data_IF_960325498619
#
_entry.id   IF_960325498619
#
_cell.length_a   1.000
_cell.length_b   1.000
_cell.length_c   1.000
_cell.angle_alpha   90.00
_cell.angle_beta   90.00
_cell.angle_gamma   90.00
#
_symmetry.space_group_name_H-M   'P 1'
#
loop_
_entity.id
_entity.type
_entity.pdbx_description
1 polymer ?
#
# COMPACT_ATOMS: atom_id res chain seq x y z
N UNK A 1 9.46 2.72 8.86
CA UNK A 1 10.66 3.39 10.08
C UNK A 1 10.66 4.57 9.89
N UNK A 2 10.36 6.01 10.54
CA UNK A 2 10.34 7.21 10.65
C UNK A 2 11.22 8.21 11.74
N UNK A 3 12.43 8.28 11.21
CA UNK A 3 14.06 8.66 11.66
C UNK A 3 13.84 10.30 12.11
N UNK A 4 14.07 10.51 13.11
CA UNK A 4 14.26 11.53 13.26
C UNK A 4 15.74 11.95 13.88
N UNK A 5 16.02 13.68 13.87
CA UNK A 5 17.45 13.35 14.34
C UNK A 5 17.11 14.77 15.79
N UNK A 6 18.06 14.91 17.33
CA UNK A 6 17.37 15.37 17.88
C UNK A 6 18.48 16.60 17.65
N UNK A 7 18.09 17.92 16.67
CA UNK A 7 19.14 19.14 16.77
C UNK A 7 19.49 19.72 18.30
N UNK A 8 18.54 19.80 19.35
CA UNK A 8 19.35 20.28 20.61
C UNK A 8 19.26 19.33 21.76
N UNK A 9 19.21 19.22 22.58
CA UNK A 9 19.35 18.16 24.26
C UNK A 9 17.28 18.38 24.30
N UNK A 10 16.97 17.68 24.01
CA UNK A 10 15.22 17.58 24.42
C UNK A 10 14.87 16.75 25.47
N UNK A 11 14.25 17.14 26.26
CA UNK A 11 13.57 15.91 27.14
C UNK A 11 11.89 15.18 26.62
N UNK A 12 11.97 13.51 26.82
CA UNK A 12 10.82 13.42 26.50
C UNK A 12 10.40 12.56 27.15
N UNK A 13 9.05 12.43 28.13
CA UNK A 13 9.16 12.15 29.35
C UNK A 13 9.80 12.24 30.26
N UNK A 14 10.37 11.45 30.74
CA UNK A 14 11.74 11.03 31.84
C UNK A 14 13.08 11.12 31.09
N UNK A 15 12.70 10.93 30.00
CA UNK A 15 14.11 10.60 29.18
C UNK A 15 15.26 11.60 28.77
N UNK A 16 16.22 12.15 28.85
CA UNK A 16 16.78 13.34 27.72
C UNK A 16 17.58 12.75 26.64
N UNK A 17 17.33 13.10 25.93
CA UNK A 17 18.36 12.72 24.31
C UNK A 17 18.96 14.16 24.26
N UNK A 18 20.12 13.42 23.98
CA UNK A 18 21.28 14.33 23.62
C UNK A 18 21.42 14.68 21.93
N UNK A 19 21.72 15.83 21.82
CA UNK A 19 21.97 16.47 20.47
C UNK A 19 23.01 14.93 20.00
N UNK A 20 22.17 15.48 18.38
CA UNK A 20 22.83 14.52 17.64
C UNK A 20 22.37 13.03 17.52
N UNK A 21 21.34 12.29 18.58
CA UNK A 21 20.78 11.16 18.84
C UNK A 21 19.87 11.47 17.50
N UNK A 22 19.85 9.66 17.10
CA UNK A 22 18.75 8.81 16.14
C UNK A 22 17.41 8.82 17.03
N UNK A 23 15.91 9.32 16.76
CA UNK A 23 14.70 8.66 16.78
C UNK A 23 13.87 8.15 16.27
N UNK A 24 14.12 6.73 16.11
CA UNK A 24 13.00 6.04 15.37
C UNK A 24 11.53 5.97 16.24
N UNK A 25 10.63 6.37 15.10
CA UNK A 25 9.28 5.55 15.80
C UNK A 25 9.23 4.74 15.01
N UNK A 26 8.69 3.64 16.05
CA UNK A 26 8.15 2.61 15.65
C UNK A 26 6.80 2.38 15.66
N UNK A 27 6.44 2.85 14.27
CA UNK A 27 4.78 3.02 14.05
C UNK A 27 3.78 1.68 14.15
N UNK A 28 4.44 0.14 13.84
CA UNK A 28 4.07 -1.09 13.92
C UNK A 28 3.57 -0.97 15.61
N UNK A 29 4.24 -0.86 16.19
CA UNK A 29 4.72 -0.81 17.78
C UNK A 29 3.51 -0.02 18.38
N UNK A 30 2.97 1.52 17.77
CA UNK A 30 2.34 2.29 18.24
C UNK A 30 0.77 2.29 17.58
N UNK A 31 0.73 1.33 16.23
CA UNK A 31 -0.81 0.77 15.49
C UNK A 31 -1.31 -0.29 16.50
N UNK A 32 -0.67 -0.73 17.14
CA UNK A 32 -0.89 -2.10 17.72
C UNK A 32 -0.90 -2.16 19.58
N UNK A 33 -0.49 -0.20 20.09
CA UNK A 33 -0.42 -0.60 21.22
C UNK A 33 -2.13 -0.70 22.03
N UNK A 34 -2.68 -1.44 22.87
CA UNK A 34 -3.25 -1.69 23.78
C UNK A 34 -3.57 -0.76 23.98
N UNK A 35 -3.06 0.15 25.05
CA UNK A 35 -3.28 1.20 26.27
C UNK A 35 -3.99 2.73 25.10
N UNK A 36 -2.85 2.32 23.97
CA UNK A 36 -3.79 3.69 22.57
C UNK A 36 -5.53 2.85 22.00
N UNK A 37 -5.45 1.38 21.85
CA UNK A 37 -6.41 0.60 20.74
C UNK A 37 -6.98 0.16 21.44
N UNK A 38 -6.80 -0.28 22.47
CA UNK A 38 -7.93 -0.96 23.59
C UNK A 38 -7.25 -2.33 23.64
N UNK A 39 -7.83 -3.47 23.76
CA UNK A 39 -7.20 -4.99 23.80
C UNK A 39 -7.73 -5.76 22.86
N UNK A 40 -8.20 -5.22 22.19
CA UNK A 40 -8.50 -5.38 20.36
C UNK A 40 -7.63 -4.80 19.49
N UNK A 41 -6.65 -4.40 20.27
CA UNK A 41 -5.73 -3.38 18.94
C UNK A 41 -5.03 -4.09 18.20
N UNK A 42 -5.08 -6.01 17.73
CA UNK A 42 -4.45 -6.74 16.94
C UNK A 42 -5.54 -7.00 15.84
N UNK A 43 -6.71 -6.49 16.26
CA UNK A 43 -8.25 -7.19 15.25
C UNK A 43 -8.20 -5.90 14.21
N UNK A 44 -8.61 -6.77 13.35
CA UNK A 44 -8.91 -5.62 12.10
C UNK A 44 -10.61 -5.16 12.49
N UNK A 45 -10.55 -4.08 12.85
CA UNK A 45 -11.96 -3.34 13.17
C UNK A 45 -12.37 -2.22 12.89
N UNK A 46 -12.79 -1.89 11.17
CA UNK A 46 -13.19 -0.35 10.59
C UNK A 46 -14.02 0.05 11.14
N UNK A 47 -15.19 -0.06 12.06
CA UNK A 47 -15.77 0.65 12.62
C UNK A 47 -15.20 1.67 13.60
N UNK A 48 -13.92 1.20 14.37
CA UNK A 48 -13.55 2.23 15.06
C UNK A 48 -12.93 3.33 14.45
N UNK A 49 -12.99 3.51 13.46
CA UNK A 49 -12.35 4.70 12.90
C UNK A 49 -13.64 5.80 12.35
N UNK A 50 -15.08 5.62 12.67
CA UNK A 50 -16.15 6.18 12.17
C UNK A 50 -16.42 7.16 13.60
N UNK A 51 -15.77 7.11 14.39
CA UNK A 51 -15.79 8.21 15.36
C UNK A 51 -14.37 8.86 15.32
N UNK A 52 -14.30 10.13 15.89
CA UNK A 52 -12.68 10.55 15.98
C UNK A 52 -11.77 10.17 16.89
N UNK A 53 -11.35 9.99 16.66
CA UNK A 53 -10.02 9.64 17.23
C UNK A 53 -9.51 9.94 18.41
N UNK A 54 -9.45 9.55 19.29
CA UNK A 54 -9.43 10.04 20.98
C UNK A 54 -7.70 10.77 21.43
N UNK A 55 -7.26 10.40 20.63
CA UNK A 55 -5.32 11.01 20.32
C UNK A 55 -5.21 11.31 19.02
N UNK A 56 -5.32 12.42 19.00
CA UNK A 56 -4.32 12.73 17.31
C UNK A 56 -3.56 12.77 16.67
N UNK A 57 -2.40 11.64 17.71
CA UNK A 57 -1.01 11.08 17.24
C UNK A 57 -1.14 9.68 17.38
N UNK A 58 -2.79 8.81 17.62
CA UNK A 58 -2.64 7.40 17.85
C UNK A 58 -2.37 7.00 16.51
N UNK A 59 -2.84 7.21 15.33
CA UNK A 59 -3.18 6.90 13.84
C UNK A 59 -2.25 7.89 12.79
N UNK A 60 -0.60 7.28 13.09
CA UNK A 60 0.10 8.01 11.70
C UNK A 60 0.76 7.62 11.15
N UNK A 61 -0.03 7.11 9.97
CA UNK A 61 0.36 5.96 8.80
C UNK A 61 1.17 7.18 7.57
N UNK A 62 1.05 8.46 7.70
CA UNK A 62 1.27 9.29 6.79
C UNK A 62 2.44 10.19 7.46
N UNK A 63 2.95 9.95 8.60
CA UNK A 63 3.40 11.17 9.26
C UNK A 63 2.91 11.84 10.58
N UNK A 64 3.38 12.63 10.62
CA UNK A 64 2.97 13.30 11.92
C UNK A 64 3.63 14.84 11.78
N UNK A 65 3.13 16.30 12.02
CA UNK A 65 3.77 17.08 11.99
C UNK A 65 4.00 17.81 10.30
N UNK A 66 5.37 18.41 10.35
CA UNK A 66 5.56 19.46 9.14
C UNK A 66 6.16 18.80 8.10
N UNK A 67 6.68 17.31 8.26
CA UNK A 67 7.13 16.44 7.19
C UNK A 67 5.60 15.58 6.93
N UNK A 68 4.72 16.02 7.61
CA UNK A 68 3.57 14.96 6.89
C UNK A 68 3.47 14.72 5.54
N UNK A 69 3.30 13.44 5.04
CA UNK A 69 2.93 13.29 3.52
C UNK A 69 1.65 13.99 2.96
N UNK A 70 2.51 14.46 1.85
CA UNK A 70 1.83 15.73 1.08
C UNK A 70 0.70 14.81 0.11
N UNK A 71 0.40 13.46 -0.22
CA UNK A 71 -0.14 12.76 -0.75
C UNK A 71 -1.11 12.21 -0.02
N UNK A 72 -0.89 12.19 1.53
CA UNK A 72 -2.64 11.71 2.35
C UNK A 72 -3.75 11.72 1.72
N UNK A 73 -4.11 12.76 1.38
CA UNK A 73 -5.46 12.91 0.43
C UNK A 73 -6.50 11.94 -0.62
N UNK A 74 -4.80 12.39 -1.44
CA UNK A 74 -5.00 11.67 -2.48
C UNK A 74 -5.24 10.19 -1.98
N UNK A 75 -4.28 9.14 -1.49
CA UNK A 75 -4.10 7.96 -1.19
C UNK A 75 -5.37 7.52 -0.52
N UNK A 76 -6.01 8.55 0.37
CA UNK A 76 -6.85 8.00 1.48
C UNK A 76 -8.50 7.61 0.38
N UNK A 77 -8.36 9.00 -0.91
CA UNK A 77 -9.21 9.01 -1.85
C UNK A 77 -9.48 7.81 -2.63
N UNK A 78 -8.09 7.20 -3.33
CA UNK A 78 -7.68 6.44 -4.23
C UNK A 78 -7.95 4.87 -3.63
N UNK A 79 -7.42 5.21 -2.33
CA UNK A 79 -7.97 3.86 -1.32
C UNK A 79 -9.12 3.75 -1.16
N UNK A 80 -10.14 4.41 -1.04
CA UNK A 80 -11.64 4.21 -0.71
C UNK A 80 -12.49 4.20 -2.09
N UNK A 81 -11.76 4.80 -3.35
CA UNK A 81 -12.46 4.60 -4.29
C UNK A 81 -12.00 2.88 -5.06
N UNK A 82 -11.21 2.34 -5.18
CA UNK A 82 -10.42 1.21 -5.04
C UNK A 82 -10.77 0.03 -4.66
N UNK A 83 -11.39 0.22 -3.14
CA UNK A 83 -11.90 -0.56 -2.47
C UNK A 83 -13.30 -0.84 -2.82
N UNK A 84 -14.20 0.09 -3.08
CA UNK A 84 -15.42 0.28 -3.40
C UNK A 84 -15.54 -0.29 -4.72
N UNK A 85 -14.54 -0.39 -5.61
CA UNK A 85 -14.73 -0.94 -6.95
C UNK A 85 -14.47 -2.52 -7.05
N UNK A 86 -13.34 -2.83 -5.80
CA UNK A 86 -13.01 -4.31 -5.72
C UNK A 86 -14.31 -4.62 -5.45
N UNK A 87 -14.96 -4.44 -4.23
CA UNK A 87 -16.08 -5.24 -3.40
C UNK A 87 -17.63 -5.27 -4.45
N UNK A 88 -17.71 -4.34 -4.94
CA UNK A 88 -18.95 -3.76 -6.14
C UNK A 88 -18.41 -4.53 -7.50
N UNK A 89 -17.47 -5.22 -7.96
CA UNK A 89 -16.93 -5.62 -9.16
C UNK A 89 -16.60 -7.17 -9.08
N UNK A 90 -16.15 -7.56 -8.01
CA UNK A 90 -15.83 -8.87 -7.43
C UNK A 90 -16.04 -9.43 -6.25
N UNK A 91 -16.48 -10.77 -6.53
CA UNK A 91 -16.85 -11.93 -5.20
C UNK A 91 -15.27 -12.37 -5.00
N UNK A 92 -14.82 -12.70 -3.75
CA UNK A 92 -13.44 -13.02 -3.47
C UNK A 92 -13.96 -14.66 -2.03
N UNK A 93 -12.94 -15.71 -2.89
CA UNK A 93 -12.92 -16.96 -2.17
C UNK A 93 -11.34 -17.10 -1.65
N UNK A 94 -10.85 -17.54 -0.74
CA UNK A 94 -9.93 -17.42 -0.31
C UNK A 94 -9.24 -18.88 -0.77
N UNK A 95 -7.87 -19.31 -1.71
CA UNK A 95 -7.65 -20.43 -1.75
C UNK A 95 -7.50 -21.57 -0.71
N UNK A 96 -7.98 -22.68 -0.34
CA UNK A 96 -7.61 -23.49 0.52
C UNK A 96 -6.16 -23.70 1.03
N UNK A 97 -4.98 -23.47 -0.34
CA UNK A 97 -3.42 -23.55 -0.52
C UNK A 97 -2.87 -22.21 0.01
N UNK A 98 -3.89 -21.07 0.52
CA UNK A 98 -3.54 -20.13 0.91
C UNK A 98 -2.76 -19.97 2.31
N UNK A 99 -0.73 -19.32 2.47
CA UNK A 99 -0.20 -19.60 3.34
C UNK A 99 -0.02 -17.63 3.37
N UNK A 100 0.00 -17.12 4.52
CA UNK A 100 -0.48 -15.58 4.59
C UNK A 100 1.33 -15.37 5.38
N UNK A 101 1.96 -15.05 4.54
CA UNK A 101 3.48 -14.56 4.56
C UNK A 101 3.51 -13.22 4.54
N UNK A 102 2.68 -12.30 5.42
CA UNK A 102 3.65 -10.69 5.34
C UNK A 102 5.06 -10.49 5.27
N UNK A 103 5.85 -9.91 4.17
CA UNK A 103 6.96 -9.04 4.14
C UNK A 103 6.82 -7.66 4.14
N UNK A 104 7.57 -6.81 5.35
CA UNK A 104 7.78 -6.07 4.97
C UNK A 104 8.50 -5.27 3.88
N UNK A 105 8.21 -5.83 2.67
CA UNK A 105 8.91 -4.80 1.32
C UNK A 105 8.49 -3.78 0.89
N UNK A 106 9.68 -2.73 1.08
CA UNK A 106 9.92 -1.36 1.54
C UNK A 106 9.38 -0.98 -0.28
N UNK A 107 9.10 -1.27 -1.12
CA UNK A 107 9.62 -0.83 -2.34
C UNK A 107 9.64 0.75 -2.81
N UNK A 108 10.89 1.22 -2.40
CA UNK A 108 11.05 2.19 -3.48
C UNK A 108 11.38 2.27 -5.03
N UNK A 109 10.35 2.17 -5.27
CA UNK A 109 10.54 2.05 -6.70
C UNK A 109 10.73 3.60 -7.51
N UNK A 110 11.58 4.08 -7.32
CA UNK A 110 12.12 4.97 -8.58
C UNK A 110 12.60 4.43 -9.73
N UNK A 111 11.57 4.07 -10.37
CA UNK A 111 12.17 2.79 -11.53
C UNK A 111 11.18 3.65 -12.99
N UNK A 112 11.08 4.81 -12.91
CA UNK A 112 11.08 5.48 -14.28
C UNK A 112 11.99 5.30 -15.42
N UNK A 113 12.86 4.87 -15.25
CA UNK A 113 14.02 5.56 -16.35
C UNK A 113 14.88 4.25 -16.57
N UNK A 114 14.56 2.32 -16.00
CA UNK A 114 15.21 1.93 -15.97
C UNK A 114 14.24 0.58 -16.59
N UNK A 115 13.24 0.43 -16.87
CA UNK A 115 12.18 -0.05 -17.84
C UNK A 115 12.49 -0.30 -19.44
N UNK A 116 12.42 1.43 -19.98
CA UNK A 116 12.62 1.39 -21.24
C UNK A 116 14.28 0.62 -21.72
N UNK A 117 15.00 0.31 -20.97
CA UNK A 117 16.39 -0.25 -21.44
C UNK A 117 16.53 -1.68 -21.60
N UNK A 118 15.56 -2.56 -20.51
CA UNK A 118 15.43 -4.35 -20.19
C UNK A 118 14.35 -4.94 -21.03
N UNK A 119 13.26 -3.42 -21.74
CA UNK A 119 12.72 -4.40 -22.99
C UNK A 119 12.90 -4.45 -24.32
N UNK A 120 14.27 -3.63 -24.94
CA UNK A 120 14.48 -3.31 -26.08
C UNK A 120 15.93 -4.51 -25.87
N UNK A 121 16.12 -5.34 -25.42
CA UNK A 121 17.75 -6.41 -25.49
C UNK A 121 16.75 -7.74 -25.44
N UNK A 122 16.24 -8.19 -25.55
CA UNK A 122 15.25 -9.67 -25.75
C UNK A 122 14.68 -10.08 -26.32
N UNK A 123 14.21 -9.38 -27.44
CA UNK A 123 13.30 -9.66 -28.64
C UNK A 123 13.65 -9.68 -29.72
N UNK A 124 13.68 -10.71 -30.81
CA UNK A 124 14.39 -11.02 -32.41
C UNK A 124 16.36 -10.51 -32.23
N UNK A 125 16.53 -11.52 -33.06
CA UNK A 125 15.75 -12.59 -34.24
C UNK A 125 16.41 -13.96 -34.22
N UNK A 126 15.10 -14.79 -34.30
CA UNK A 126 15.40 -15.98 -34.92
C UNK A 126 13.74 -16.89 -35.05
N UNK A 127 13.42 -16.17 -36.41
CA UNK A 127 12.61 -16.82 -37.28
C UNK A 127 11.73 -17.82 -36.53
N UNK A 128 10.12 -18.09 -36.97
CA UNK A 128 9.87 -18.78 -37.77
C UNK A 128 9.58 -20.82 -37.71
N UNK A 129 9.26 -21.00 -36.72
CA UNK A 129 8.56 -22.34 -37.11
C UNK A 129 7.67 -23.09 -36.17
N UNK A 130 6.19 -22.39 -35.61
CA UNK A 130 5.40 -23.60 -35.12
C UNK A 130 4.00 -23.05 -34.78
N UNK A 131 3.05 -22.65 -35.96
CA UNK A 131 2.16 -22.26 -35.20
C UNK A 131 1.25 -23.20 -35.31
N UNK A 132 1.22 -24.39 -34.64
CA UNK A 132 0.49 -25.38 -33.86
C UNK A 132 1.02 -25.99 -33.35
N UNK A 133 0.65 -25.61 -31.51
CA UNK A 133 0.61 -26.00 -30.56
C UNK A 133 -0.17 -25.20 -29.54
N UNK A 134 -1.57 -25.84 -29.00
CA UNK A 134 -2.14 -25.66 -27.69
C UNK A 134 -2.44 -24.34 -27.51
N UNK A 135 -3.78 -23.28 -27.94
CA UNK A 135 -5.23 -24.42 -28.02
C UNK A 135 -5.67 -25.25 -26.89
N UNK A 136 -4.98 -24.64 -25.47
CA UNK A 136 -5.91 -24.93 -24.11
C UNK A 136 -6.12 -24.22 -23.28
N UNK A 137 -6.26 -22.72 -23.05
CA UNK A 137 -6.50 -21.53 -22.63
C UNK A 137 -7.64 -20.65 -22.77
N UNK A 138 -8.03 -21.04 -23.69
CA UNK A 138 -9.56 -20.86 -23.82
C UNK A 138 -10.39 -20.57 -22.90
N UNK A 139 -10.91 -19.98 -21.89
CA UNK A 139 -11.72 -19.34 -20.98
C UNK A 139 -11.73 -18.67 -20.33
N UNK A 140 -12.13 -16.74 -21.11
CA UNK A 140 -11.94 -16.06 -19.92
C UNK A 140 -12.06 -14.53 -20.57
N UNK A 141 -12.92 -14.70 -22.27
CA UNK A 141 -12.90 -13.92 -23.30
C UNK A 141 -14.38 -13.91 -23.30
N UNK A 142 -15.37 -14.02 -22.72
CA UNK A 142 -16.75 -13.56 -22.61
C UNK A 142 -16.93 -12.19 -21.52
N UNK A 143 -17.76 -11.41 -22.23
CA UNK A 143 -18.34 -10.31 -21.71
C UNK A 143 -17.57 -8.75 -21.60
N UNK A 144 -16.66 -8.68 -22.38
CA UNK A 144 -16.98 -7.33 -23.07
C UNK A 144 -17.20 -7.28 -24.45
N UNK A 145 -18.54 -7.39 -25.06
CA UNK A 145 -18.85 -7.00 -26.46
C UNK A 145 -20.58 -5.86 -25.76
N UNK A 146 -19.86 -4.93 -26.54
CA UNK A 146 -21.16 -3.86 -27.48
C UNK A 146 -21.69 -2.76 -25.47
N UNK A 147 -21.51 -1.65 -25.61
CA UNK A 147 -21.55 -0.77 -25.10
C UNK A 147 -20.52 0.45 -24.74
N UNK A 148 -20.07 1.29 -25.12
CA UNK A 148 -20.64 2.07 -26.18
C UNK A 148 -19.60 3.28 -26.72
N UNK A 149 -19.49 3.31 -28.25
CA UNK A 149 -18.98 4.33 -29.26
C UNK A 149 -20.34 4.76 -29.45
N UNK A 150 -20.51 5.87 -28.92
CA UNK A 150 -21.47 7.66 -29.13
C UNK A 150 -21.70 8.39 -28.19
N UNK A 151 -20.80 9.21 -28.21
CA UNK A 151 -20.68 10.47 -27.34
C UNK A 151 -19.48 11.27 -27.97
N UNK A 152 -19.11 11.75 -29.27
CA UNK A 152 -18.44 13.15 -29.04
C UNK A 152 -19.34 14.43 -28.95
N UNK A 153 -19.28 14.99 -28.04
CA UNK A 153 -19.43 16.38 -27.92
C UNK A 153 -18.29 16.81 -26.98
#
# INVERSE_FOLDING_TARGET
MLARQATKKVKLGSLEIPVGAQIYLALVALHHDTDIWGEDAKEFIPSRFLEPQRHSASFILFGLGPRICAGQISVVVETKLTLALIIQLYSFTVSPTYVHAPMLFLTLMLLRALLLLSVGYFTYPLTLLSTHMILRLYIFRGIVKNTWIWCLL
#
